data_IF_256946314106
#
_entry.id   IF_256946314106
#
_cell.length_a   1.000
_cell.length_b   1.000
_cell.length_c   1.000
_cell.angle_alpha   90.00
_cell.angle_beta   90.00
_cell.angle_gamma   90.00
#
_symmetry.space_group_name_H-M   'P 1'
#
loop_
_entity.id
_entity.type
_entity.pdbx_description
1 polymer ?
#
# COMPACT_ATOMS: atom_id res chain seq x y z
N UNK A 1 52.02 28.05 -34.86
CA UNK A 1 52.75 27.96 -33.34
C UNK A 1 51.38 27.52 -32.62
N UNK A 2 51.73 25.59 -32.24
CA UNK A 2 51.25 24.86 -31.23
C UNK A 2 50.08 25.83 -30.06
N UNK A 3 48.91 24.14 -30.37
CA UNK A 3 48.22 24.44 -29.50
C UNK A 3 48.04 23.67 -28.42
N UNK A 4 47.48 24.16 -27.55
CA UNK A 4 46.99 23.07 -26.33
C UNK A 4 45.67 22.70 -26.03
N UNK A 5 45.29 21.30 -26.36
CA UNK A 5 43.94 20.95 -25.95
C UNK A 5 44.28 20.15 -24.58
N UNK A 6 43.32 21.02 -23.70
CA UNK A 6 43.19 20.53 -22.50
C UNK A 6 41.65 20.05 -22.24
N UNK A 7 41.72 18.61 -22.83
CA UNK A 7 40.50 17.86 -22.34
C UNK A 7 40.65 17.66 -20.56
N UNK A 8 39.15 18.01 -20.58
CA UNK A 8 38.43 17.53 -18.87
C UNK A 8 37.75 16.54 -19.24
N UNK A 9 38.86 15.58 -18.38
CA UNK A 9 37.93 13.93 -17.78
C UNK A 9 37.05 14.01 -17.17
N UNK A 10 35.81 14.36 -17.50
CA UNK A 10 34.73 14.20 -16.89
C UNK A 10 35.03 12.65 -15.74
N UNK A 11 35.09 12.76 -14.93
CA UNK A 11 35.07 11.47 -13.91
C UNK A 11 33.69 11.37 -13.33
N UNK A 12 32.80 10.49 -14.04
CA UNK A 12 31.81 9.38 -13.81
C UNK A 12 31.51 9.55 -11.93
N UNK A 13 30.98 10.12 -11.70
CA UNK A 13 30.60 10.16 -9.93
C UNK A 13 29.31 8.78 -9.71
N UNK A 14 30.02 7.65 -10.05
CA UNK A 14 28.51 6.27 -9.65
C UNK A 14 27.96 6.64 -8.37
N UNK A 15 27.58 7.52 -8.12
CA UNK A 15 26.72 7.35 -6.85
C UNK A 15 24.89 7.10 -7.12
N UNK A 16 24.86 6.46 -6.91
CA UNK A 16 22.77 5.76 -6.96
C UNK A 16 22.58 6.38 -5.95
N UNK A 17 22.44 7.49 -5.95
CA UNK A 17 21.42 7.72 -4.74
C UNK A 17 20.11 7.01 -4.18
N UNK A 18 20.45 5.63 -4.26
CA UNK A 18 19.39 4.69 -3.38
C UNK A 18 18.57 5.57 -1.78
N UNK A 19 17.50 5.77 -1.93
CA UNK A 19 17.02 6.20 -0.42
C UNK A 19 17.90 5.21 0.51
N UNK A 20 18.15 5.89 1.41
CA UNK A 20 18.80 4.76 2.82
C UNK A 20 17.90 3.68 3.26
N UNK A 21 16.71 3.98 2.97
CA UNK A 21 16.07 2.74 3.44
C UNK A 21 15.80 1.78 2.49
N UNK A 22 16.13 1.91 1.01
CA UNK A 22 16.06 0.97 0.31
C UNK A 22 17.40 -0.11 0.04
N UNK A 23 18.74 0.88 0.43
CA UNK A 23 20.15 0.35 0.89
C UNK A 23 19.95 -0.49 2.20
N UNK A 24 19.35 -0.08 3.12
CA UNK A 24 19.04 -1.13 3.65
C UNK A 24 18.27 -1.90 3.90
N UNK A 25 17.47 -1.73 3.15
CA UNK A 25 16.15 -3.14 3.03
C UNK A 25 17.32 -4.50 1.58
N UNK A 26 17.78 -3.89 1.05
CA UNK A 26 18.72 -4.73 0.27
C UNK A 26 20.00 -4.48 1.02
N UNK A 27 20.47 -4.42 1.84
CA UNK A 27 21.38 -4.35 2.77
C UNK A 27 21.23 -5.89 3.85
N UNK A 28 19.67 -5.68 4.16
CA UNK A 28 19.08 -6.49 5.09
C UNK A 28 19.17 -8.43 4.13
N UNK A 29 18.25 -7.90 2.90
CA UNK A 29 17.99 -8.96 2.14
C UNK A 29 19.34 -9.88 1.57
N UNK A 30 20.97 -8.99 1.91
CA UNK A 30 21.94 -9.53 1.63
C UNK A 30 22.48 -10.50 2.26
N UNK A 31 22.24 -9.78 3.95
CA UNK A 31 22.37 -10.59 5.39
C UNK A 31 21.56 -11.65 4.97
N UNK A 32 20.38 -11.69 5.18
CA UNK A 32 19.76 -12.23 5.29
C UNK A 32 20.07 -14.13 3.87
N UNK A 33 20.58 -13.71 2.96
CA UNK A 33 20.75 -14.23 1.99
C UNK A 33 22.31 -14.85 2.07
N UNK A 34 23.16 -14.36 2.85
CA UNK A 34 24.53 -14.52 2.95
C UNK A 34 24.20 -15.43 4.18
N UNK A 35 23.78 -15.41 5.09
CA UNK A 35 23.29 -16.31 6.70
C UNK A 35 22.30 -17.56 6.35
N UNK A 36 21.66 -17.55 4.67
CA UNK A 36 21.46 -18.55 4.31
C UNK A 36 22.55 -19.64 3.81
N UNK A 37 22.77 -18.49 3.00
CA UNK A 37 24.07 -19.61 2.64
C UNK A 37 25.58 -19.85 3.36
N UNK A 38 25.53 -19.70 4.49
CA UNK A 38 26.58 -19.72 5.24
C UNK A 38 26.38 -21.28 6.18
N UNK A 39 25.00 -21.75 6.71
CA UNK A 39 24.37 -23.15 7.02
C UNK A 39 24.35 -24.02 5.98
N UNK A 40 25.00 -24.36 5.18
CA UNK A 40 24.69 -25.49 4.78
C UNK A 40 26.23 -25.98 4.75
N UNK A 41 26.96 -25.50 5.18
CA UNK A 41 28.17 -26.56 5.24
C UNK A 41 28.32 -27.51 6.51
N UNK A 42 27.63 -29.17 5.73
CA UNK A 42 27.66 -30.58 6.89
C UNK A 42 26.37 -30.98 6.72
N UNK A 43 25.34 -31.20 5.96
CA UNK A 43 24.54 -32.35 5.60
C UNK A 43 24.50 -32.50 3.85
N UNK A 44 24.60 -34.30 4.31
CA UNK A 44 24.68 -34.71 2.93
C UNK A 44 23.70 -34.41 2.24
N UNK A 45 23.29 -34.63 0.85
CA UNK A 45 21.82 -34.26 0.18
C UNK A 45 21.16 -35.73 0.44
N UNK A 46 20.20 -35.64 1.13
CA UNK A 46 19.18 -36.55 1.00
C UNK A 46 18.67 -36.28 -0.86
N UNK A 47 18.25 -37.33 -1.08
CA UNK A 47 17.42 -37.57 -2.64
C UNK A 47 16.17 -36.66 -2.68
N UNK A 48 16.07 -36.02 -4.02
CA UNK A 48 15.01 -34.56 -3.79
C UNK A 48 13.86 -35.62 -4.36
N UNK A 49 12.71 -35.49 -2.82
CA UNK A 49 11.72 -35.80 -3.05
C UNK A 49 11.08 -34.58 -3.69
N UNK A 50 10.68 -34.66 -4.48
CA UNK A 50 9.78 -33.77 -5.55
C UNK A 50 8.63 -33.64 -4.71
N UNK A 51 7.99 -31.94 -5.09
CA UNK A 51 6.86 -31.52 -4.92
C UNK A 51 6.72 -31.19 -3.98
N UNK A 52 7.51 -30.76 -2.47
CA UNK A 52 6.64 -30.38 -1.43
C UNK A 52 6.95 -28.32 -1.63
N UNK A 53 5.89 -27.31 -1.30
CA UNK A 53 6.21 -26.40 -1.80
C UNK A 53 7.36 -25.71 -0.45
N UNK A 54 8.18 -24.48 -0.96
CA UNK A 54 8.92 -24.15 -0.04
C UNK A 54 8.50 -23.54 1.17
N UNK A 55 7.25 -22.80 1.40
CA UNK A 55 6.77 -22.31 3.07
C UNK A 55 6.73 -23.70 3.66
N UNK A 56 6.22 -24.83 3.34
CA UNK A 56 6.22 -26.17 4.16
C UNK A 56 7.37 -26.14 4.73
N UNK A 57 8.75 -26.69 4.08
CA UNK A 57 10.12 -26.55 4.30
C UNK A 57 10.44 -25.46 5.17
N UNK A 58 10.14 -24.52 5.13
CA UNK A 58 10.42 -23.08 6.61
C UNK A 58 9.53 -23.32 7.66
N UNK A 59 8.20 -23.92 7.23
CA UNK A 59 7.68 -24.17 8.10
C UNK A 59 8.15 -25.40 9.64
N UNK A 60 8.27 -26.66 8.98
CA UNK A 60 9.42 -27.73 9.24
C UNK A 60 10.65 -27.20 10.33
N UNK A 61 11.67 -26.10 9.73
CA UNK A 61 13.11 -25.45 9.78
C UNK A 61 12.61 -24.90 11.04
N UNK A 62 10.96 -24.34 11.45
CA UNK A 62 11.08 -23.49 12.60
C UNK A 62 10.38 -24.29 14.05
N UNK A 63 10.54 -25.21 14.08
CA UNK A 63 10.43 -26.40 15.39
C UNK A 63 8.64 -26.85 15.33
N UNK A 64 8.01 -26.26 14.17
CA UNK A 64 6.28 -26.80 13.61
C UNK A 64 6.15 -28.31 14.73
N UNK A 65 5.71 -29.11 15.32
CA UNK A 65 5.45 -29.68 16.12
C UNK A 65 4.51 -30.88 14.57
N UNK A 66 4.91 -32.11 15.01
CA UNK A 66 4.75 -33.26 14.49
C UNK A 66 3.47 -33.77 14.52
N UNK A 67 2.79 -32.89 15.54
CA UNK A 67 1.17 -32.96 15.66
C UNK A 67 0.34 -32.61 15.18
N UNK A 68 0.78 -31.44 14.29
CA UNK A 68 -0.27 -30.71 13.53
C UNK A 68 -0.33 -31.63 12.08
N UNK A 69 0.28 -32.31 11.69
CA UNK A 69 0.31 -33.06 10.53
C UNK A 69 -0.69 -34.18 10.98
N UNK A 70 -0.85 -34.75 11.46
CA UNK A 70 -2.15 -35.84 11.97
C UNK A 70 -3.44 -35.76 11.48
N UNK A 71 -3.27 -34.42 11.53
CA UNK A 71 -5.06 -33.51 11.06
C UNK A 71 -5.19 -33.42 10.07
N UNK A 72 -4.29 -33.36 8.92
CA UNK A 72 -4.09 -33.32 7.70
C UNK A 72 -4.16 -34.40 6.78
N UNK A 73 -4.33 -35.83 7.23
CA UNK A 73 -4.66 -37.11 6.76
C UNK A 73 -6.51 -37.20 7.14
N UNK A 74 -7.28 -36.80 7.06
CA UNK A 74 -8.32 -36.71 6.94
C UNK A 74 -8.60 -37.78 6.06
N UNK A 75 -9.14 -38.70 5.60
CA UNK A 75 -9.28 -39.49 4.91
C UNK A 75 -10.46 -38.91 3.49
N UNK A 76 -10.33 -38.27 2.31
CA UNK A 76 -10.50 -37.47 1.34
C UNK A 76 -12.35 -38.31 0.76
N UNK A 77 -12.24 -39.33 1.24
CA UNK A 77 -13.13 -40.44 1.07
C UNK A 77 -14.20 -40.72 1.91
N UNK A 78 -13.98 -40.17 2.97
CA UNK A 78 -14.98 -39.80 4.39
C UNK A 78 -16.07 -38.57 4.10
N UNK A 79 -14.73 -37.57 3.55
CA UNK A 79 -15.50 -36.25 3.52
C UNK A 79 -16.25 -36.07 2.49
N UNK A 80 -15.68 -36.83 1.13
CA UNK A 80 -16.96 -36.51 0.01
C UNK A 80 -18.17 -37.44 0.35
N UNK A 81 -17.87 -38.58 1.18
CA UNK A 81 -18.81 -39.63 1.21
C UNK A 81 -20.06 -38.89 2.09
N UNK A 82 -19.85 -38.24 3.05
CA UNK A 82 -20.71 -37.61 3.88
C UNK A 82 -21.37 -36.54 3.64
N UNK A 83 -20.72 -35.77 2.79
CA UNK A 83 -20.83 -34.48 2.11
C UNK A 83 -22.53 -34.41 1.38
N UNK A 84 -21.81 -35.88 0.31
CA UNK A 84 -23.17 -36.24 -0.46
C UNK A 84 -24.04 -36.98 0.24
N UNK A 85 -24.29 -37.37 1.41
CA UNK A 85 -25.06 -38.00 2.33
C UNK A 85 -26.24 -36.49 3.20
N UNK A 86 -25.66 -35.92 3.55
CA UNK A 86 -26.10 -34.42 3.85
C UNK A 86 -27.02 -33.41 2.90
N UNK A 87 -26.27 -33.23 1.37
CA UNK A 87 -27.40 -32.73 0.58
C UNK A 87 -28.64 -33.15 -0.08
N UNK A 88 -29.22 -34.43 0.14
CA UNK A 88 -30.37 -34.48 -0.11
C UNK A 88 -31.94 -34.41 0.23
N UNK A 89 -31.44 -33.18 1.11
CA UNK A 89 -33.12 -33.01 1.77
C UNK A 89 -32.79 -31.52 2.61
N UNK A 90 -32.03 -30.73 1.87
CA UNK A 90 -31.37 -29.00 2.34
C UNK A 90 -31.62 -28.36 1.58
N UNK A 91 -32.69 -27.36 1.72
CA UNK A 91 -32.80 -26.51 0.42
C UNK A 91 -31.23 -25.68 0.09
N UNK A 92 -31.17 -25.63 -1.08
CA UNK A 92 -29.36 -24.66 -1.22
C UNK A 92 -29.64 -23.98 -0.76
N UNK A 93 -29.25 -23.62 0.93
CA UNK A 93 -28.34 -22.43 0.97
C UNK A 93 -27.50 -21.93 0.74
N UNK A 94 -27.44 -20.78 -0.32
CA UNK A 94 -26.38 -20.10 -0.55
C UNK A 94 -25.22 -19.97 -0.04
N UNK A 95 -23.96 -20.33 -0.81
CA UNK A 95 -22.48 -20.35 0.24
C UNK A 95 -22.61 -18.82 0.96
N UNK A 96 -21.97 -18.96 2.22
CA UNK A 96 -21.84 -18.18 3.19
C UNK A 96 -21.54 -17.15 2.55
N UNK A 97 -20.28 -17.35 1.49
CA UNK A 97 -19.67 -16.20 0.89
C UNK A 97 -20.65 -15.33 0.38
N UNK A 98 -21.65 -15.59 -0.27
CA UNK A 98 -22.64 -14.82 -1.13
C UNK A 98 -23.35 -14.22 -0.48
N UNK A 99 -23.86 -14.43 0.91
CA UNK A 99 -24.75 -13.53 1.92
C UNK A 99 -23.86 -12.77 2.10
N UNK A 100 -22.69 -13.06 2.81
CA UNK A 100 -21.31 -11.67 3.02
C UNK A 100 -21.76 -10.97 2.17
N UNK A 101 -21.58 -10.81 0.52
CA UNK A 101 -21.76 -10.10 -0.23
C UNK A 101 -22.81 -9.37 0.03
N UNK A 102 -24.17 -9.74 0.06
CA UNK A 102 -25.59 -9.05 -0.05
C UNK A 102 -25.72 -8.41 0.97
N UNK A 103 -24.84 -7.86 1.93
CA UNK A 103 -25.01 -7.29 2.92
C UNK A 103 -24.23 -5.74 2.88
N UNK A 104 -23.58 -5.72 1.96
CA UNK A 104 -22.11 -4.13 1.25
C UNK A 104 -22.94 -3.50 0.00
N UNK A 105 -22.69 -2.19 0.71
CA UNK A 105 -23.32 -1.81 -0.91
C UNK A 105 -21.86 -1.08 -1.52
N UNK A 106 -21.12 -1.08 -1.14
CA UNK A 106 -19.81 -0.62 -1.67
C UNK A 106 -18.48 -1.44 -1.09
N UNK A 107 -17.75 -1.56 -1.80
CA UNK A 107 -16.38 -1.71 -1.82
C UNK A 107 -15.55 -1.02 -2.21
N UNK A 108 -14.09 -0.74 -1.24
CA UNK A 108 -13.26 0.21 -1.41
C UNK A 108 -11.72 -0.37 -1.30
N UNK A 109 -11.28 -0.07 -2.06
CA UNK A 109 -9.65 -0.90 -2.25
C UNK A 109 -8.80 -0.01 -2.25
N UNK A 110 -7.68 0.77 -1.34
CA UNK A 110 -6.77 1.53 -1.14
C UNK A 110 -5.54 1.05 -1.37
N UNK A 111 -5.14 1.58 -2.60
CA UNK A 111 -3.87 0.79 -2.53
C UNK A 111 -2.61 1.77 -2.79
N UNK A 112 -1.19 1.13 -2.06
CA UNK A 112 -0.54 2.03 -2.43
C UNK A 112 0.03 1.78 -3.59
N UNK A 113 0.91 3.02 -4.40
CA UNK A 113 1.34 2.78 -5.29
C UNK A 113 2.53 1.54 -5.39
N UNK A 114 2.80 1.47 -6.82
CA UNK A 114 3.83 0.60 -7.18
C UNK A 114 5.61 0.90 -6.79
N UNK A 115 6.40 -0.14 -6.85
CA UNK A 115 7.77 0.96 -6.96
C UNK A 115 8.11 1.80 -7.92
N UNK A 116 8.42 2.85 -7.27
CA UNK A 116 9.02 4.52 -7.87
C UNK A 116 10.96 4.35 -8.27
N UNK A 117 10.69 4.99 -8.96
CA UNK A 117 12.53 5.02 -9.69
C UNK A 117 13.20 6.48 -8.41
N UNK A 118 12.43 6.87 -7.22
CA UNK A 118 13.18 7.63 -6.18
C UNK A 118 12.20 8.92 -5.73
N UNK A 119 11.91 9.58 -4.85
CA UNK A 119 11.28 10.02 -4.36
C UNK A 119 11.86 11.66 -4.11
N UNK A 120 12.59 11.85 -4.92
CA UNK A 120 13.32 13.52 -5.20
C UNK A 120 13.08 13.92 -5.99
N UNK A 121 12.33 13.81 -7.45
CA UNK A 121 11.29 13.97 -8.43
C UNK A 121 9.97 12.99 -8.65
N UNK A 122 8.88 13.50 -8.74
CA UNK A 122 7.61 12.53 -9.10
C UNK A 122 8.28 11.87 -10.48
N UNK A 123 9.39 11.11 -10.51
CA UNK A 123 9.61 10.50 -11.75
C UNK A 123 8.81 9.11 -12.00
N UNK A 124 8.18 8.53 -11.04
CA UNK A 124 6.74 7.30 -11.54
C UNK A 124 7.16 6.30 -11.37
N UNK A 125 6.79 5.11 -12.25
CA UNK A 125 7.21 3.94 -11.56
C UNK A 125 8.32 3.42 -12.55
N UNK A 126 8.99 2.39 -11.85
CA UNK A 126 9.85 1.34 -12.26
C UNK A 126 9.52 0.49 -13.15
N UNK A 127 9.69 0.01 -14.32
CA UNK A 127 9.11 -1.35 -14.84
C UNK A 127 8.57 -2.24 -13.87
N UNK A 128 9.03 -2.75 -13.15
CA UNK A 128 8.70 -3.74 -11.57
C UNK A 128 7.48 -2.98 -11.11
N UNK A 129 7.60 -1.55 -10.80
CA UNK A 129 6.28 -1.01 -10.62
C UNK A 129 4.75 -1.40 -10.84
N UNK A 130 5.35 -1.03 -12.91
CA UNK A 130 4.23 -1.06 -13.60
C UNK A 130 4.26 -2.41 -13.66
N UNK A 131 4.68 -3.77 -13.46
CA UNK A 131 4.12 -4.97 -13.38
C UNK A 131 3.51 -5.09 -12.44
N UNK A 132 3.74 -4.67 -11.01
CA UNK A 132 3.18 -5.09 -9.86
C UNK A 132 1.68 -4.61 -9.71
N UNK A 133 2.19 -3.39 -10.29
CA UNK A 133 0.43 -2.46 -10.66
C UNK A 133 -0.63 -3.23 -11.82
N UNK A 134 -0.06 -3.38 -12.71
CA UNK A 134 -0.71 -4.28 -13.35
C UNK A 134 -1.32 -5.89 -13.00
N UNK A 135 -0.37 -6.97 -12.23
CA UNK A 135 -0.65 -7.81 -12.11
C UNK A 135 -2.07 -7.56 -10.71
N UNK A 136 -1.98 -6.16 -9.95
CA UNK A 136 -2.64 -6.03 -9.16
C UNK A 136 -4.17 -6.13 -9.81
N UNK A 137 -4.16 -5.46 -11.10
CA UNK A 137 -5.22 -5.15 -11.34
C UNK A 137 -5.69 -6.67 -12.22
N UNK A 138 -5.32 -7.20 -12.80
CA UNK A 138 -5.60 -8.55 -13.30
C UNK A 138 -6.03 -9.90 -12.20
N UNK A 139 -5.50 -9.72 -11.14
CA UNK A 139 -5.85 -10.19 -10.04
C UNK A 139 -7.31 -9.78 -9.22
N UNK A 140 -7.45 -8.60 -9.32
CA UNK A 140 -8.82 -7.61 -8.69
C UNK A 140 -10.08 -8.27 -10.05
N UNK A 141 -9.74 -8.21 -11.35
CA UNK A 141 -10.73 -9.02 -12.05
C UNK A 141 -11.27 -10.33 -11.97
N UNK A 142 -10.35 -11.13 -11.42
CA UNK A 142 -10.71 -12.68 -10.58
C UNK A 142 -12.16 -12.22 -10.25
N UNK A 143 -12.43 -11.02 -8.71
CA UNK A 143 -13.04 -10.99 -8.15
C UNK A 143 -14.49 -10.23 -8.66
N UNK A 144 -14.42 -9.55 -9.56
CA UNK A 144 -14.97 -8.52 -10.43
C UNK A 144 -16.17 -9.70 -10.97
N UNK A 145 -17.42 -8.68 -10.45
CA UNK A 145 -18.65 -9.74 -11.02
C UNK A 145 -19.37 -9.53 -12.28
N UNK A 146 -19.75 -10.07 -13.23
CA UNK A 146 -20.80 -10.05 -14.46
C UNK A 146 -21.52 -8.53 -14.42
N UNK A 147 -20.96 -7.75 -15.28
CA UNK A 147 -21.92 -6.23 -15.24
C UNK A 147 -21.25 -5.48 -13.96
N UNK A 148 -20.82 -5.99 -12.96
CA UNK A 148 -19.89 -4.53 -12.12
C UNK A 148 -19.26 -3.71 -12.65
N UNK A 149 -20.02 -2.22 -12.12
CA UNK A 149 -19.19 -1.32 -12.13
C UNK A 149 -18.08 -1.11 -11.46
N UNK A 150 -17.15 -0.24 -11.81
CA UNK A 150 -15.57 -0.26 -11.40
C UNK A 150 -15.07 1.53 -11.36
N UNK A 151 -15.05 2.10 -10.88
CA UNK A 151 -14.52 2.77 -10.68
C UNK A 151 -13.07 3.49 -9.98
N UNK A 152 -12.08 3.62 -10.90
CA UNK A 152 -10.36 3.93 -10.25
C UNK A 152 -9.91 5.53 -10.09
N UNK A 153 -9.89 5.96 -9.22
CA UNK A 153 -9.17 7.06 -8.83
C UNK A 153 -7.74 7.41 -8.24
N UNK A 154 -7.28 8.17 -8.41
CA UNK A 154 -5.69 8.04 -7.88
C UNK A 154 -5.51 9.45 -7.16
N UNK A 155 -4.58 9.57 -6.35
CA UNK A 155 -3.49 10.31 -5.99
C UNK A 155 -3.10 11.34 -7.02
N UNK A 156 -3.01 12.94 -7.49
CA UNK A 156 -2.33 13.10 -8.04
C UNK A 156 -0.98 13.75 -8.62
N UNK A 157 -0.29 12.55 -8.23
CA UNK A 157 1.35 12.06 -8.10
C UNK A 157 1.62 11.38 -9.82
N UNK A 158 3.11 11.56 -10.65
CA UNK A 158 2.99 10.50 -11.62
C UNK A 158 2.99 8.91 -10.79
N UNK A 159 3.22 9.02 -9.81
CA UNK A 159 3.68 7.35 -9.57
C UNK A 159 2.14 6.49 -9.01
N UNK A 160 1.32 7.19 -8.74
CA UNK A 160 -0.18 7.24 -8.19
C UNK A 160 -1.20 7.00 -9.46
N UNK A 161 -1.09 7.87 -10.16
CA UNK A 161 -1.78 7.96 -11.42
C UNK A 161 -1.22 6.95 -12.64
N UNK A 162 0.04 6.53 -12.79
CA UNK A 162 0.92 5.16 -13.28
C UNK A 162 0.42 4.28 -12.73
N UNK A 163 0.76 4.13 -11.42
CA UNK A 163 -0.27 2.88 -10.97
C UNK A 163 -1.71 2.19 -11.46
N UNK A 164 -2.71 3.49 -11.69
CA UNK A 164 -4.27 3.83 -11.49
C UNK A 164 -4.23 3.06 -13.09
N UNK A 165 -3.41 3.20 -14.15
CA UNK A 165 -3.20 3.00 -14.97
C UNK A 165 -3.16 1.43 -15.54
N UNK A 166 -1.78 1.01 -14.63
CA UNK A 166 -1.60 0.41 -14.88
C UNK A 166 -2.42 -1.30 -14.22
N UNK A 167 -3.08 -0.68 -13.03
CA UNK A 167 -4.21 -1.57 -12.18
C UNK A 167 -5.33 -1.65 -13.73
N UNK A 168 -6.05 -0.65 -14.25
CA UNK A 168 -6.63 -0.15 -14.77
C UNK A 168 -6.36 -1.24 -16.43
N UNK A 169 -5.25 -0.85 -16.73
CA UNK A 169 -4.83 -1.89 -18.06
C UNK A 169 -5.14 -3.67 -17.42
N UNK A 170 -4.06 -4.05 -16.07
CA UNK A 170 -4.46 -5.18 -15.92
C UNK A 170 -6.15 -5.61 -15.63
N UNK A 171 -6.48 -5.00 -15.26
CA UNK A 171 -8.61 -5.28 -15.31
C UNK A 171 -8.76 -5.41 -16.52
N UNK A 172 -8.40 -5.04 -17.12
CA UNK A 172 -9.18 -4.92 -18.67
C UNK A 172 -8.66 -6.39 -19.27
N UNK A 173 -7.03 -6.52 -19.17
CA UNK A 173 -6.88 -7.85 -19.48
C UNK A 173 -7.34 -9.33 -18.84
N UNK A 174 -7.41 -8.77 -17.62
CA UNK A 174 -7.65 -9.80 -16.51
C UNK A 174 -8.89 -10.33 -17.05
N UNK A 175 -10.11 -9.53 -16.95
CA UNK A 175 -11.48 -10.00 -17.80
C UNK A 175 -11.32 -10.60 -18.97
N UNK A 176 -10.83 -10.21 -19.78
CA UNK A 176 -10.74 -10.48 -21.46
C UNK A 176 -10.57 -12.00 -20.80
N UNK A 177 -9.27 -12.45 -19.91
CA UNK A 177 -8.50 -13.89 -19.83
C UNK A 177 -9.39 -14.64 -19.35
N UNK A 178 -10.73 -14.09 -18.70
CA UNK A 178 -11.65 -14.86 -17.89
C UNK A 178 -13.11 -14.77 -18.38
N UNK A 179 -13.10 -14.21 -19.94
CA UNK A 179 -14.23 -13.83 -20.02
C UNK A 179 -15.47 -13.48 -19.46
N UNK A 180 -15.15 -12.58 -18.56
CA UNK A 180 -16.17 -11.61 -17.85
C UNK A 180 -16.33 -10.28 -18.09
N UNK A 181 -17.84 -9.97 -18.41
CA UNK A 181 -18.36 -8.12 -18.89
C UNK A 181 -18.19 -7.42 -17.56
N UNK A 182 -17.33 -6.22 -17.57
CA UNK A 182 -18.03 -5.22 -16.53
C UNK A 182 -17.24 -4.14 -16.99
N UNK A 183 -18.01 -2.86 -16.04
CA UNK A 183 -17.74 -1.62 -16.91
C UNK A 183 -16.26 -0.73 -15.82
N UNK A 184 -14.99 -1.35 -16.28
CA UNK A 184 -14.39 -0.49 -15.94
C UNK A 184 -13.99 0.90 -15.90
N UNK A 185 -14.17 1.69 -15.12
CA UNK A 185 -14.16 3.59 -15.33
C UNK A 185 -12.56 3.55 -16.08
N UNK A 186 -12.02 4.76 -16.73
CA UNK A 186 -10.62 5.36 -16.75
C UNK A 186 -10.13 6.02 -15.36
N UNK A 187 -8.95 5.76 -15.33
CA UNK A 187 -8.84 6.28 -13.77
C UNK A 187 -8.88 7.88 -13.59
N UNK A 188 -9.04 8.48 -12.65
CA UNK A 188 -9.17 9.85 -12.76
C UNK A 188 -8.29 10.54 -11.10
N UNK A 189 -7.98 11.54 -11.44
CA UNK A 189 -7.21 11.96 -10.26
C UNK A 189 -8.17 12.87 -9.44
N UNK A 190 -7.77 12.45 -8.04
CA UNK A 190 -9.18 13.19 -7.34
C UNK A 190 -8.13 14.00 -5.77
N UNK A 191 -8.32 14.78 -5.52
CA UNK A 191 -7.56 15.93 -4.40
C UNK A 191 -7.56 15.02 -2.98
N UNK A 192 -8.61 14.55 -2.45
CA UNK A 192 -8.90 13.55 -1.27
C UNK A 192 -7.58 12.63 -1.29
N UNK A 193 -7.19 12.12 -2.33
CA UNK A 193 -6.38 11.08 -2.49
C UNK A 193 -4.60 11.35 -2.44
N UNK A 194 -4.81 12.90 -1.94
CA UNK A 194 -3.35 12.93 -2.13
C UNK A 194 -2.29 12.72 -0.74
N UNK A 195 -0.82 12.44 -0.95
CA UNK A 195 0.12 12.47 0.12
C UNK A 195 -0.28 13.45 1.18
N UNK A 196 -0.18 13.18 2.62
CA UNK A 196 -0.14 14.32 3.80
C UNK A 196 0.92 15.11 3.36
N UNK A 197 0.04 16.73 4.09
CA UNK A 197 0.59 17.65 3.43
C UNK A 197 1.42 18.35 4.79
N UNK A 198 2.44 19.08 3.70
CA UNK A 198 3.37 20.00 5.31
C UNK A 198 3.06 21.59 4.98
N UNK A 199 2.60 22.20 6.09
CA UNK A 199 2.70 23.80 5.82
C UNK A 199 4.29 24.24 6.01
N UNK A 200 4.33 24.72 4.79
CA UNK A 200 5.60 25.94 4.54
C UNK A 200 4.97 27.31 4.00
N UNK A 201 6.03 28.05 4.49
CA UNK A 201 5.76 29.74 4.42
C UNK A 201 4.84 30.18 3.02
N UNK A 202 5.35 29.19 1.61
CA UNK A 202 4.90 28.93 0.53
C UNK A 202 3.33 28.00 0.29
N UNK A 203 2.94 27.80 1.49
CA UNK A 203 1.44 27.05 2.11
C UNK A 203 1.72 25.57 1.76
N UNK A 204 0.70 24.91 1.92
CA UNK A 204 0.85 23.63 1.76
C UNK A 204 1.46 22.61 0.84
N UNK A 205 1.98 22.20 1.27
CA UNK A 205 2.95 21.16 0.21
C UNK A 205 2.39 19.54 0.38
N UNK A 206 2.90 19.00 -0.59
CA UNK A 206 2.99 16.93 -0.24
C UNK A 206 4.00 16.83 0.22
N UNK A 207 4.39 16.02 1.00
CA UNK A 207 5.78 15.69 1.97
C UNK A 207 6.59 15.40 1.20
N UNK A 208 6.75 15.33 -0.01
CA UNK A 208 7.73 14.80 -0.71
C UNK A 208 8.25 15.93 -1.75
N UNK A 209 7.15 17.09 -1.79
CA UNK A 209 7.63 18.25 -2.33
C UNK A 209 8.59 19.16 -1.25
N UNK A 210 7.82 18.92 -0.04
CA UNK A 210 8.82 19.71 1.35
C UNK A 210 10.15 18.96 2.10
N UNK A 211 10.37 17.76 1.53
CA UNK A 211 11.47 17.20 1.69
C UNK A 211 12.65 17.84 0.31
N UNK A 212 12.26 18.22 -0.50
CA UNK A 212 13.15 18.88 -1.37
C UNK A 212 13.40 20.78 -1.37
N UNK A 213 12.19 21.25 -0.47
CA UNK A 213 12.56 22.60 0.09
C UNK A 213 13.55 22.09 1.40
N UNK A 214 13.52 21.24 2.24
CA UNK A 214 13.99 21.20 3.04
C UNK A 214 15.32 20.71 2.60
N UNK A 215 16.11 19.72 1.77
CA UNK A 215 17.07 19.95 1.18
C UNK A 215 17.86 20.97 0.55
N UNK A 216 17.51 22.11 -0.19
CA UNK A 216 17.83 23.03 -0.30
C UNK A 216 18.39 24.29 0.84
N UNK A 217 17.47 24.15 1.94
CA UNK A 217 17.71 24.79 3.03
C UNK A 217 18.57 24.18 4.13
N UNK A 218 18.94 22.87 4.12
CA UNK A 218 19.61 22.47 4.92
C UNK A 218 21.10 23.24 5.82
N UNK A 219 22.01 23.55 4.38
CA UNK A 219 22.90 24.45 4.89
C UNK A 219 22.65 25.60 5.55
N UNK A 220 21.55 26.10 5.34
CA UNK A 220 21.51 27.65 5.48
C UNK A 220 21.08 27.39 7.25
N UNK A 221 20.18 26.19 7.53
CA UNK A 221 19.72 25.88 8.78
C UNK A 221 20.41 25.66 9.64
N UNK A 222 21.60 24.99 9.24
CA UNK A 222 23.11 24.26 9.90
C UNK A 222 23.76 25.20 10.57
N UNK A 223 23.84 27.08 9.62
CA UNK A 223 24.62 28.04 10.49
C UNK A 223 23.90 29.00 10.82
N UNK A 224 22.30 28.51 11.08
CA UNK A 224 21.40 29.44 12.00
C UNK A 224 21.15 28.89 13.63
N UNK A 225 21.68 30.16 14.06
CA UNK A 225 21.17 29.97 15.73
C UNK A 225 19.92 29.25 16.14
N UNK A 226 19.93 28.34 16.92
CA UNK A 226 19.09 27.57 17.46
C UNK A 226 17.67 28.41 17.37
N UNK A 227 17.67 29.37 18.74
CA UNK A 227 16.79 30.40 18.48
C UNK A 227 16.44 30.87 17.61
N UNK A 228 16.66 31.27 16.41
CA UNK A 228 16.45 32.12 14.89
C UNK A 228 15.55 31.18 13.94
N UNK A 229 15.32 29.50 14.23
CA UNK A 229 15.36 28.81 13.32
C UNK A 229 13.91 29.06 13.42
N UNK A 230 12.64 28.54 12.04
CA UNK A 230 11.43 28.77 12.14
C UNK A 230 11.23 27.68 12.73
N UNK A 231 10.18 27.37 13.05
CA UNK A 231 9.33 26.12 13.72
C UNK A 231 9.18 25.53 12.80
N UNK A 232 8.52 25.70 11.63
CA UNK A 232 8.07 24.63 10.04
C UNK A 232 9.27 23.89 10.04
N UNK A 233 10.61 25.02 9.82
CA UNK A 233 11.23 24.10 9.40
C UNK A 233 12.42 23.37 10.48
N UNK A 234 11.98 23.40 11.76
CA UNK A 234 12.19 22.66 12.85
C UNK A 234 11.55 21.80 13.03
N UNK A 235 10.16 21.04 12.62
CA UNK A 235 9.45 20.36 12.50
C UNK A 235 10.06 19.64 11.54
N UNK A 236 10.10 19.91 10.39
CA UNK A 236 10.97 19.24 8.86
C UNK A 236 11.71 18.72 9.13
N UNK A 237 13.04 19.33 9.78
CA UNK A 237 13.97 19.15 10.18
C UNK A 237 13.85 17.56 10.98
N UNK A 238 13.29 17.66 12.10
CA UNK A 238 12.93 16.50 12.86
C UNK A 238 12.99 15.54 12.15
N UNK A 239 11.24 15.92 11.68
CA UNK A 239 10.75 14.67 10.38
C UNK A 239 12.12 13.87 9.60
N UNK A 240 12.62 14.94 8.61
CA UNK A 240 13.81 14.05 8.05
C UNK A 240 15.01 13.45 8.70
N UNK A 241 15.52 14.08 9.84
CA UNK A 241 16.31 13.43 10.77
C UNK A 241 16.14 12.09 10.69
N UNK A 242 14.86 11.65 11.13
CA UNK A 242 14.33 10.79 11.75
C UNK A 242 14.35 9.55 10.91
N UNK A 243 14.25 10.05 9.60
CA UNK A 243 14.75 9.01 8.60
C UNK A 243 16.11 8.85 8.19
N UNK A 244 17.01 10.00 8.30
CA UNK A 244 18.09 9.97 7.23
C UNK A 244 18.79 8.50 9.13
N UNK A 245 18.13 9.03 10.40
CA UNK A 245 18.85 8.41 11.43
C UNK A 245 18.55 6.38 11.57
N UNK A 246 17.67 6.26 10.23
CA UNK A 246 17.35 4.64 10.13
C UNK A 246 15.76 4.59 11.16
N UNK A 247 15.49 5.40 11.92
CA UNK A 247 14.40 5.54 12.06
C UNK A 247 12.90 5.87 11.34
N UNK A 248 11.44 5.35 11.79
CA UNK A 248 10.43 5.32 11.23
C UNK A 248 9.79 7.05 11.14
N UNK A 249 9.99 7.81 10.18
CA UNK A 249 9.29 9.47 9.96
C UNK A 249 7.91 8.91 10.23
N UNK A 250 7.29 8.00 9.10
CA UNK A 250 5.78 7.89 9.19
C UNK A 250 5.35 7.21 10.90
N UNK A 251 5.95 6.66 11.28
CA UNK A 251 5.22 5.89 13.06
C UNK A 251 5.32 7.79 13.64
N UNK A 252 6.37 8.30 13.56
CA UNK A 252 6.61 9.70 14.19
C UNK A 252 5.50 10.03 13.51
N UNK A 253 4.78 10.80 12.68
CA UNK A 253 4.26 11.36 12.54
C UNK A 253 2.56 10.75 12.73
N UNK A 254 2.54 9.14 13.62
CA UNK A 254 1.09 8.97 13.21
C UNK A 254 1.48 8.93 14.69
N UNK A 255 1.93 9.41 15.57
CA UNK A 255 2.47 9.03 17.29
C UNK A 255 2.37 10.39 17.70
N UNK A 256 2.90 11.36 17.36
CA UNK A 256 3.31 12.89 17.76
C UNK A 256 2.49 14.08 16.89
N UNK A 257 2.04 14.86 17.77
CA UNK A 257 1.54 15.58 17.29
C UNK A 257 2.79 16.77 16.74
N UNK A 258 2.29 17.11 14.95
CA UNK A 258 3.36 17.92 14.68
C UNK A 258 2.36 19.51 13.66
N UNK A 259 2.69 20.35 14.56
CA UNK A 259 2.17 21.57 14.08
C UNK A 259 2.16 21.99 12.60
N UNK A 260 3.15 22.13 11.77
CA UNK A 260 2.85 22.00 10.68
C UNK A 260 2.84 21.17 9.57
N UNK A 261 2.44 19.80 10.01
CA UNK A 261 1.95 18.65 9.47
C UNK A 261 0.41 18.26 9.23
N UNK A 262 -0.16 18.30 8.29
CA UNK A 262 -1.53 17.65 8.08
C UNK A 262 -1.73 16.56 9.43
N UNK A 263 -2.17 16.55 10.54
CA UNK A 263 -2.86 15.66 11.40
C UNK A 263 -3.40 14.58 10.41
N UNK A 264 -2.74 13.07 10.96
CA UNK A 264 -3.27 11.84 10.38
C UNK A 264 -4.68 11.39 10.31
N UNK A 265 -5.59 12.00 11.77
CA UNK A 265 -6.50 11.96 11.48
C UNK A 265 -7.82 12.73 10.30
N UNK A 266 -6.64 13.87 10.24
CA UNK A 266 -7.31 14.93 9.31
C UNK A 266 -7.34 13.69 7.97
N UNK A 267 -6.22 13.31 7.59
CA UNK A 267 -5.43 12.79 6.43
C UNK A 267 -6.83 11.69 5.90
N UNK A 268 -7.23 10.91 7.23
CA UNK A 268 -7.98 9.62 7.28
C UNK A 268 -9.55 10.35 6.70
N UNK A 269 -9.94 11.33 7.33
CA UNK A 269 -11.59 12.14 7.27
C UNK A 269 -11.40 12.74 5.66
N UNK A 270 -10.18 13.58 5.25
CA UNK A 270 -10.21 13.65 3.66
C UNK A 270 -10.65 12.45 2.70
N UNK A 271 -10.14 11.43 3.21
CA UNK A 271 -10.38 10.16 2.12
C UNK A 271 -11.78 10.29 2.67
N UNK A 272 -12.42 9.59 3.16
CA UNK A 272 -13.66 9.84 3.83
C UNK A 272 -14.70 10.69 3.04
N UNK A 273 -14.22 11.97 2.79
CA UNK A 273 -15.01 12.83 2.13
C UNK A 273 -15.16 12.18 0.63
N UNK A 274 -13.87 12.25 0.05
CA UNK A 274 -13.75 11.87 -0.89
C UNK A 274 -14.86 10.82 -1.27
N UNK A 275 -14.47 9.33 -0.54
CA UNK A 275 -15.00 8.48 -1.02
C UNK A 275 -17.29 8.36 -0.70
N UNK A 276 -17.14 9.38 0.25
CA UNK A 276 -18.70 9.85 0.07
C UNK A 276 -19.44 10.57 -1.32
N UNK A 277 -18.40 11.53 -1.51
CA UNK A 277 -18.32 12.57 -2.80
C UNK A 277 -18.45 10.92 -4.37
N UNK A 278 -17.94 10.34 -4.01
CA UNK A 278 -18.09 9.38 -5.23
C UNK A 278 -18.77 8.73 -4.88
N UNK A 279 -19.34 7.98 -3.46
CA UNK A 279 -20.58 7.37 -3.89
C UNK A 279 -22.18 7.75 -3.94
N UNK A 280 -21.67 9.31 -3.80
CA UNK A 280 -23.14 10.13 -4.23
C UNK A 280 -23.02 10.54 -5.68
N UNK A 281 -21.88 10.20 -6.16
CA UNK A 281 -22.13 10.50 -7.52
C UNK A 281 -23.01 9.60 -8.68
N UNK A 282 -22.61 8.68 -8.14
CA UNK A 282 -22.01 6.86 -8.73
C UNK A 282 -22.64 5.97 -7.29
N UNK A 283 -23.85 6.13 -7.10
CA UNK A 283 -24.77 5.53 -6.09
C UNK A 283 -24.56 3.83 -6.65
N UNK A 284 -24.80 3.80 -7.73
CA UNK A 284 -24.47 2.24 -8.25
C UNK A 284 -23.28 1.42 -8.78
N UNK A 285 -22.35 2.39 -8.61
CA UNK A 285 -21.34 1.82 -8.31
C UNK A 285 -20.82 0.86 -7.12
N UNK A 286 -20.71 -0.20 -7.10
CA UNK A 286 -20.11 -1.19 -6.08
C UNK A 286 -18.48 -1.44 -5.51
N UNK A 287 -17.64 -0.81 -6.35
CA UNK A 287 -16.97 -1.26 -6.37
C UNK A 287 -15.67 0.29 -6.71
N UNK A 288 -15.28 0.84 -6.03
CA UNK A 288 -13.93 1.73 -5.81
C UNK A 288 -12.49 1.42 -5.82
N UNK A 289 -11.28 1.34 -6.65
CA UNK A 289 -10.08 1.17 -6.45
C UNK A 289 -9.32 2.91 -6.66
N UNK A 290 -8.73 2.75 -5.32
CA UNK A 290 -8.13 4.25 -5.07
C UNK A 290 -6.72 3.83 -4.60
N UNK A 291 -5.38 4.63 -6.19
CA UNK A 291 -4.46 4.19 -5.74
C UNK A 291 -3.78 5.15 -5.23
N UNK A 292 -2.96 5.43 -4.30
CA UNK A 292 -2.10 6.78 -3.05
C UNK A 292 -0.78 6.07 -2.80
N UNK A 293 -0.58 6.51 -1.27
CA UNK A 293 0.90 6.55 -0.82
C UNK A 293 0.66 5.97 0.44
N UNK A 294 2.03 5.41 0.94
CA UNK A 294 2.06 4.65 2.22
C UNK A 294 1.56 5.55 3.87
N UNK A 295 2.06 6.73 3.61
CA UNK A 295 1.64 7.63 5.21
C UNK A 295 -0.26 7.30 5.01
N UNK A 296 -1.05 7.93 3.83
CA UNK A 296 -1.94 7.94 4.18
C UNK A 296 -3.19 6.50 4.29
N UNK A 297 -2.12 5.44 3.83
CA UNK A 297 -3.06 4.13 3.77
C UNK A 297 -2.82 3.52 5.03
N UNK A 298 -1.57 3.65 5.63
CA UNK A 298 -0.84 3.66 7.23
C UNK A 298 -1.85 4.56 8.15
N UNK A 299 -2.38 5.87 7.75
CA UNK A 299 -2.87 6.28 9.00
C UNK A 299 -4.43 6.18 8.82
N UNK A 300 -5.13 5.43 7.71
CA UNK A 300 -6.60 4.79 7.37
C UNK A 300 -5.92 3.39 8.23
N UNK A 301 -5.30 2.73 7.94
CA UNK A 301 -5.37 1.48 8.98
C UNK A 301 -5.28 1.69 10.43
N UNK A 302 -4.40 2.40 10.71
CA UNK A 302 -4.01 2.76 12.23
C UNK A 302 -5.53 3.83 12.48
N UNK A 303 -5.96 4.66 12.23
CA UNK A 303 -7.27 4.47 12.53
C UNK A 303 -8.69 3.40 12.46
N UNK A 304 -8.49 2.79 11.72
CA UNK A 304 -9.19 1.61 11.74
C UNK A 304 -9.20 0.66 12.65
N UNK A 305 -7.92 0.45 13.29
CA UNK A 305 -7.35 -0.81 13.82
C UNK A 305 -6.99 -0.74 15.37
N UNK A 306 -6.79 0.99 15.49
CA UNK A 306 -6.47 1.27 16.71
C UNK A 306 -4.90 0.69 17.02
N UNK A 307 -4.07 0.83 15.85
CA UNK A 307 -2.19 0.14 16.19
C UNK A 307 -2.13 0.48 14.83
N UNK A 308 -0.73 1.30 15.27
CA UNK A 308 0.18 1.12 13.47
C UNK A 308 0.52 -0.17 12.94
N UNK A 309 0.26 -0.29 12.01
CA UNK A 309 0.57 -1.68 11.55
C UNK A 309 1.71 -1.80 10.80
N UNK A 310 2.73 -0.46 10.59
CA UNK A 310 3.91 -0.18 9.90
C UNK A 310 4.07 -0.07 8.51
N UNK A 311 4.89 0.01 7.92
CA UNK A 311 4.88 0.14 6.23
C UNK A 311 4.36 -0.50 5.31
N UNK A 312 3.66 -0.50 4.30
CA UNK A 312 2.43 -1.10 3.66
C UNK A 312 3.32 -1.59 2.58
N UNK A 313 3.60 -2.44 2.18
CA UNK A 313 4.03 -2.80 0.76
C UNK A 313 3.63 -2.25 -0.59
N UNK A 314 4.57 -1.98 -1.92
CA UNK A 314 3.96 -1.54 -2.62
C UNK A 314 2.79 -2.42 -3.26
N UNK A 315 1.95 -1.80 -3.75
CA UNK A 315 0.60 -2.26 -3.92
C UNK A 315 -0.36 -3.30 -3.33
N UNK A 316 0.17 -2.90 -1.93
CA UNK A 316 -0.50 -3.80 -0.68
C UNK A 316 -1.95 -2.53 -0.89
N UNK A 317 -3.11 -3.23 -0.49
CA UNK A 317 -4.24 -2.72 0.05
C UNK A 317 -4.91 -3.05 1.17
N UNK A 318 -5.11 -1.74 1.51
CA UNK A 318 -6.52 -1.48 2.33
C UNK A 318 -7.85 -1.78 2.00
N UNK A 319 -8.69 -2.81 2.56
CA UNK A 319 -10.00 -2.72 2.09
C UNK A 319 -11.08 -2.94 2.82
N UNK A 320 -11.90 -1.66 2.78
CA UNK A 320 -13.10 -1.21 3.33
C UNK A 320 -14.38 -1.75 2.31
N UNK A 321 -15.27 -2.49 3.33
CA UNK A 321 -16.67 -2.55 2.55
C UNK A 321 -17.68 -1.77 3.71
N UNK A 322 -18.22 -1.01 2.66
CA UNK A 322 -19.53 -0.28 3.51
C UNK A 322 -20.66 -1.00 3.58
N UNK A 323 -21.48 -1.27 5.03
CA UNK A 323 -22.61 -1.56 5.02
C UNK A 323 -23.65 -1.00 4.43
N UNK A 324 -25.07 -1.78 3.33
CA UNK A 324 -25.87 -1.58 2.98
C UNK A 324 -26.37 -0.49 4.19
N UNK A 325 -27.26 0.86 4.00
CA UNK A 325 -27.60 1.99 5.51
C UNK A 325 -26.26 2.65 5.11
N UNK A 326 -24.92 2.75 5.28
CA UNK A 326 -24.01 3.57 5.00
C UNK A 326 -23.51 3.94 6.35
N UNK A 327 -24.04 3.55 7.51
CA UNK A 327 -23.23 4.20 9.02
C UNK A 327 -22.17 2.97 9.59
N UNK A 328 -21.63 1.69 8.85
CA UNK A 328 -20.69 1.10 9.22
C UNK A 328 -20.34 0.66 8.12
N UNK A 329 -18.45 0.07 8.43
CA UNK A 329 -18.11 -0.08 7.34
C UNK A 329 -16.64 -1.20 8.14
N UNK A 330 -16.77 -2.17 7.44
CA UNK A 330 -15.66 -3.15 7.48
C UNK A 330 -14.35 -2.93 6.68
N UNK A 331 -13.36 -2.52 7.45
CA UNK A 331 -11.42 -2.32 7.19
C UNK A 331 -11.17 -3.81 7.69
N UNK A 332 -11.12 -4.13 5.91
CA UNK A 332 -9.36 -5.13 6.27
C UNK A 332 -8.39 -4.86 5.89
N UNK A 333 -7.42 -4.99 6.78
CA UNK A 333 -5.96 -5.00 6.32
C UNK A 333 -5.18 -6.19 6.74
N UNK A 334 -4.52 -6.53 6.20
CA UNK A 334 -3.53 -7.96 6.24
C UNK A 334 -4.55 -9.01 6.92
N UNK A 335 -4.02 -9.43 8.52
CA UNK A 335 -4.77 -10.39 9.10
C UNK A 335 -5.91 -9.71 10.18
N UNK A 336 -6.03 -8.67 10.06
CA UNK A 336 -7.54 -7.94 10.56
C UNK A 336 -8.17 -7.55 9.56
N UNK A 337 -9.32 -7.37 10.49
CA UNK A 337 -11.17 -7.24 9.87
C UNK A 337 -11.28 -6.11 11.27
N UNK A 338 -12.00 -5.12 11.42
CA UNK A 338 -12.33 -4.56 12.25
C UNK A 338 -13.31 -3.58 11.52
N UNK A 339 -14.18 -4.06 12.66
CA UNK A 339 -15.51 -2.54 12.20
C UNK A 339 -15.72 -1.42 12.81
N UNK A 340 -16.00 -0.44 11.57
CA UNK A 340 -15.73 0.63 12.17
C UNK A 340 -17.46 1.54 11.92
N UNK A 341 -17.23 3.18 12.56
CA UNK A 341 -18.66 3.66 12.04
C UNK A 341 -17.69 4.90 11.04
N UNK A 342 -18.60 4.19 10.05
CA UNK A 342 -18.11 5.32 8.83
C UNK A 342 -18.39 7.24 9.82
N UNK A 343 -16.98 8.11 8.97
CA UNK A 343 -17.32 9.12 9.51
C UNK A 343 -18.35 9.96 9.00
N UNK A 344 -19.75 10.71 8.91
CA UNK A 344 -20.38 11.68 8.52
C UNK A 344 -19.85 13.03 7.70
N UNK A 345 -20.09 13.15 6.58
CA UNK A 345 -19.39 13.81 5.63
C UNK A 345 -19.08 15.86 6.42
N UNK A 346 -20.16 15.59 7.29
CA UNK A 346 -20.47 17.35 7.70
C UNK A 346 -19.73 17.40 9.08
N UNK A 347 -19.06 16.58 9.71
CA UNK A 347 -18.13 16.25 10.81
C UNK A 347 -16.34 16.59 10.90
N UNK A 348 -16.61 16.95 9.09
CA UNK A 348 -15.14 16.92 9.13
C UNK A 348 -14.44 18.29 9.25
N UNK A 349 -13.54 18.79 10.34
CA UNK A 349 -12.76 19.43 10.50
C UNK A 349 -11.70 19.51 9.29
N UNK A 350 -11.79 20.72 8.63
CA UNK A 350 -10.87 20.62 7.30
C UNK A 350 -9.50 21.57 7.80
N UNK A 351 -8.61 20.46 7.49
CA UNK A 351 -7.47 21.05 8.05
C UNK A 351 -6.55 22.09 7.45
N UNK A 352 -7.64 22.45 6.16
CA UNK A 352 -7.19 23.36 4.67
C UNK A 352 -8.04 24.71 5.19
N UNK A 353 -7.14 26.44 5.59
CA UNK A 353 -7.09 27.14 5.51
C UNK A 353 -6.57 27.64 3.74
#
# INVERSE_FOLDING_TARGET
MTGNNGGAAFRRTDRTDAPYYLAKYNERLRTENENSAAGVDGLQPAAPDGDEPLYLRRFRARGGSRASSAVLEVDGDRFTTEFARTTKDKEIVAPPERRAQEDFATEIRIIRHGITQGYSTDAGLTPMGGWQAHQRGHNLSKSTQPGQQVRIVCADTSRARQTADQIYRGMLDGLRQWDREAEVGAPEPIPELRNFQVWTPDGMRDVTSAFRQYQALMEKLERMAVGDRPRWLVEIDRFYRTQLGGADPIAMWLTIPLMYFEPPQSCVRRFWRGFHRLMAERPDCPRIIAATHSGPIRAFATWAHGYDPGEPYNTEEVVVRIRRGGGTALVAYRNRVTEVNVPPPDEMPVWET
#
